data_IF_689469141573
#
_entry.id   IF_689469141573
#
_cell.length_a   1.000
_cell.length_b   1.000
_cell.length_c   1.000
_cell.angle_alpha   90.00
_cell.angle_beta   90.00
_cell.angle_gamma   90.00
#
_symmetry.space_group_name_H-M   'P 1'
#
loop_
_entity.id
_entity.type
_entity.pdbx_description
1 polymer ?
#
# COMPACT_ATOMS: atom_id res chain seq x y z
N UNK A 1 4.42 35.28 -30.00
CA UNK A 1 3.26 34.13 -29.45
C UNK A 1 4.31 33.12 -28.64
N UNK A 2 3.72 33.07 -27.67
CA UNK A 2 5.04 32.44 -26.59
C UNK A 2 4.17 31.19 -26.07
N UNK A 3 4.17 30.00 -26.61
CA UNK A 3 3.76 28.54 -25.94
C UNK A 3 4.37 28.53 -24.61
N UNK A 4 3.28 28.72 -23.39
CA UNK A 4 4.14 28.60 -22.19
C UNK A 4 4.24 26.92 -22.12
N UNK A 5 5.66 26.90 -21.22
CA UNK A 5 6.24 25.72 -20.86
C UNK A 5 5.41 25.16 -20.42
N UNK A 6 4.41 23.32 -21.48
CA UNK A 6 3.72 22.46 -20.85
C UNK A 6 4.82 21.96 -19.87
N UNK A 7 4.37 22.77 -18.23
CA UNK A 7 5.00 22.46 -16.99
C UNK A 7 4.10 22.07 -15.88
N UNK A 8 4.81 22.33 -14.93
CA UNK A 8 3.55 21.87 -14.02
C UNK A 8 2.20 23.02 -13.48
N UNK A 9 2.84 24.15 -13.97
CA UNK A 9 0.96 24.76 -14.43
C UNK A 9 0.37 24.43 -15.09
N UNK A 10 0.19 24.10 -16.53
CA UNK A 10 -1.05 23.27 -17.23
C UNK A 10 -1.51 22.44 -16.56
N UNK A 11 -0.53 21.50 -16.06
CA UNK A 11 -1.11 20.44 -15.49
C UNK A 11 -2.25 20.63 -14.02
N UNK A 12 -1.54 22.44 -13.36
CA UNK A 12 -2.59 22.52 -12.24
C UNK A 12 -3.87 22.83 -13.09
N UNK A 13 -3.81 23.31 -13.86
CA UNK A 13 -5.14 24.48 -14.71
C UNK A 13 -6.26 23.05 -15.02
N UNK A 14 -5.47 22.15 -15.26
CA UNK A 14 -6.54 20.91 -15.98
C UNK A 14 -6.56 20.16 -14.89
N UNK A 15 -6.48 19.94 -13.57
CA UNK A 15 -6.18 19.41 -12.52
C UNK A 15 -7.45 20.32 -12.08
N UNK A 16 -7.48 21.60 -12.22
CA UNK A 16 -8.62 22.88 -11.51
C UNK A 16 -10.36 22.37 -12.35
N UNK A 17 -9.96 22.16 -13.59
CA UNK A 17 -11.16 21.95 -14.42
C UNK A 17 -11.90 20.53 -14.17
N UNK A 18 -11.19 19.51 -14.70
CA UNK A 18 -11.17 18.29 -13.55
C UNK A 18 -12.05 18.28 -12.18
N UNK A 19 -11.16 19.11 -11.08
CA UNK A 19 -12.09 19.40 -9.99
C UNK A 19 -13.27 19.94 -10.02
N UNK A 20 -13.50 20.48 -10.82
CA UNK A 20 -14.79 21.32 -11.20
C UNK A 20 -15.87 19.92 -11.28
N UNK A 21 -15.41 19.57 -12.48
CA UNK A 21 -16.40 18.93 -12.86
C UNK A 21 -16.83 17.56 -12.16
N UNK A 22 -15.87 17.02 -10.97
CA UNK A 22 -15.83 15.68 -10.72
C UNK A 22 -15.95 15.56 -9.01
N UNK A 23 -15.49 17.29 -8.58
CA UNK A 23 -15.42 17.83 -7.17
C UNK A 23 -13.98 17.25 -6.33
N UNK A 24 -13.89 18.44 -5.60
CA UNK A 24 -12.42 17.97 -4.59
C UNK A 24 -12.49 17.16 -3.83
N UNK A 25 -13.60 16.26 -3.68
CA UNK A 25 -14.04 15.29 -2.62
C UNK A 25 -13.95 13.80 -3.40
N UNK A 26 -14.53 13.65 -4.61
CA UNK A 26 -13.92 12.50 -5.94
C UNK A 26 -12.82 11.94 -5.50
N UNK A 27 -11.73 13.04 -6.05
CA UNK A 27 -10.28 12.46 -6.18
C UNK A 27 -9.89 11.52 -5.08
N UNK A 28 -9.93 11.69 -4.07
CA UNK A 28 -9.29 11.41 -2.59
C UNK A 28 -10.44 9.81 -2.52
N UNK A 29 -11.69 9.87 -3.01
CA UNK A 29 -12.34 9.00 -2.41
C UNK A 29 -12.22 8.05 -3.82
N UNK A 30 -11.98 8.23 -5.05
CA UNK A 30 -11.21 7.66 -6.02
C UNK A 30 -9.65 6.51 -5.90
N UNK A 31 -9.11 7.53 -5.34
CA UNK A 31 -7.83 7.65 -5.50
C UNK A 31 -7.47 6.87 -4.20
N UNK A 32 -8.36 6.75 -3.22
CA UNK A 32 -8.58 5.36 -1.83
C UNK A 32 -8.81 4.24 -1.96
N UNK A 33 -9.63 4.16 -3.25
CA UNK A 33 -10.10 2.93 -3.43
C UNK A 33 -9.00 1.99 -4.78
N UNK A 34 -8.11 2.57 -5.27
CA UNK A 34 -7.37 2.17 -6.17
C UNK A 34 -6.22 2.09 -5.79
N UNK A 35 -5.80 3.04 -4.56
CA UNK A 35 -4.67 2.49 -3.36
C UNK A 35 -4.97 1.30 -2.76
N UNK A 36 -6.03 0.97 -2.15
CA UNK A 36 -6.51 -0.10 -1.59
C UNK A 36 -6.48 -1.31 -2.26
N UNK A 37 -6.30 -0.98 -3.31
CA UNK A 37 -6.31 -2.22 -4.80
C UNK A 37 -5.05 -2.66 -5.28
N UNK A 38 -4.33 -1.19 -5.35
CA UNK A 38 -2.67 -1.49 -5.76
C UNK A 38 -2.00 -2.30 -4.53
N UNK A 39 -2.17 -2.10 -3.23
CA UNK A 39 -1.52 -2.00 -2.32
C UNK A 39 -1.82 -3.84 -1.91
N UNK A 40 -2.98 -4.19 -2.26
CA UNK A 40 -3.45 -5.82 -2.19
C UNK A 40 -3.04 -6.33 -3.88
N UNK A 41 -3.08 -5.95 -4.74
CA UNK A 41 -2.18 -6.22 -5.83
C UNK A 41 -0.52 -6.49 -5.64
N UNK A 42 -0.15 -5.20 -5.03
CA UNK A 42 1.61 -5.66 -4.79
C UNK A 42 1.60 -6.49 -3.79
N UNK A 43 0.91 -6.85 -3.03
CA UNK A 43 1.10 -7.70 -1.49
C UNK A 43 0.85 -9.14 -2.16
N UNK A 44 0.14 -9.68 -2.92
CA UNK A 44 -0.41 -10.69 -3.49
C UNK A 44 0.49 -11.03 -4.90
N UNK A 45 1.43 -10.15 -5.49
CA UNK A 45 2.45 -10.34 -6.68
C UNK A 45 3.62 -10.68 -5.68
N UNK A 46 3.90 -9.85 -4.72
CA UNK A 46 5.22 -10.04 -4.08
C UNK A 46 5.03 -11.77 -2.75
N UNK A 47 4.13 -11.98 -2.84
CA UNK A 47 3.60 -13.70 -2.49
C UNK A 47 4.00 -14.30 -3.61
N UNK A 48 3.39 -13.92 -4.97
CA UNK A 48 3.44 -15.11 -5.90
C UNK A 48 5.15 -15.24 -6.53
N UNK A 49 5.57 -14.12 -5.88
CA UNK A 49 7.11 -14.04 -6.30
C UNK A 49 7.77 -15.23 -5.54
N UNK A 50 7.92 -14.50 -4.16
CA UNK A 50 8.31 -15.89 -3.03
C UNK A 50 7.57 -16.89 -3.22
N UNK A 51 6.34 -17.55 -3.97
CA UNK A 51 6.41 -18.84 -3.76
C UNK A 51 6.72 -19.60 -5.29
N UNK A 52 6.85 -18.46 -5.71
CA UNK A 52 7.82 -18.96 -7.43
C UNK A 52 9.39 -18.86 -7.00
N UNK A 53 9.80 -18.05 -6.03
CA UNK A 53 11.22 -18.56 -5.81
C UNK A 53 11.67 -20.11 -4.81
N UNK A 54 10.03 -20.30 -3.67
CA UNK A 54 10.62 -21.05 -2.83
C UNK A 54 10.50 -22.75 -3.91
N UNK A 55 9.88 -22.78 -5.12
CA UNK A 55 9.69 -23.86 -6.04
C UNK A 55 10.64 -24.11 -6.80
N UNK A 56 11.89 -23.06 -7.20
CA UNK A 56 13.08 -23.37 -7.36
C UNK A 56 14.28 -23.50 -6.55
N UNK A 57 13.52 -23.76 -4.84
CA UNK A 57 14.54 -23.71 -3.67
C UNK A 57 14.04 -25.16 -2.91
N UNK A 58 13.55 -25.76 -3.55
CA UNK A 58 13.17 -27.06 -2.67
C UNK A 58 14.43 -28.28 -2.83
N UNK A 59 15.22 -27.50 -3.29
CA UNK A 59 17.21 -27.92 -3.06
C UNK A 59 17.30 -26.91 -2.10
N UNK A 60 17.38 -27.35 -0.45
CA UNK A 60 18.22 -26.48 0.69
C UNK A 60 17.38 -26.08 1.47
N UNK A 61 16.60 -26.37 3.10
CA UNK A 61 16.37 -26.12 4.25
C UNK A 61 15.88 -25.04 4.80
N UNK A 62 15.43 -24.84 5.67
CA UNK A 62 14.21 -23.67 6.19
C UNK A 62 15.18 -23.11 7.46
N UNK A 63 14.59 -21.14 7.29
CA UNK A 63 14.59 -20.66 8.40
C UNK A 63 13.78 -19.62 8.21
N UNK A 64 12.94 -20.22 9.41
CA UNK A 64 12.27 -18.88 10.77
C UNK A 64 12.39 -17.72 10.90
N UNK A 65 11.74 -16.92 10.97
CA UNK A 65 11.65 -16.10 11.97
C UNK A 65 10.13 -15.50 12.15
N UNK A 66 9.31 -15.57 12.87
CA UNK A 66 8.95 -14.19 13.92
C UNK A 66 9.15 -13.02 13.90
N UNK A 67 7.95 -12.58 13.91
CA UNK A 67 7.30 -11.22 14.84
C UNK A 67 6.26 -10.40 14.78
N UNK A 68 5.22 -10.89 15.29
CA UNK A 68 4.14 -9.62 15.87
C UNK A 68 3.07 -10.39 16.93
N UNK A 69 3.30 -10.87 17.98
CA UNK A 69 2.23 -11.10 19.05
C UNK A 69 2.67 -11.75 20.35
N UNK A 70 2.97 -10.13 21.10
CA UNK A 70 3.37 -10.00 22.59
C UNK A 70 3.36 -8.68 22.45
N UNK A 71 1.89 -7.97 22.82
CA UNK A 71 1.48 -7.00 23.10
C UNK A 71 0.59 -7.06 23.55
N UNK A 72 0.13 -7.40 25.15
CA UNK A 72 -0.76 -6.55 26.16
C UNK A 72 -2.10 -7.86 26.17
N UNK A 73 -1.91 -8.85 26.74
CA UNK A 73 -2.48 -10.00 27.71
C UNK A 73 -1.82 -10.57 28.90
N UNK A 74 -1.86 -9.42 29.91
CA UNK A 74 -1.39 -10.08 31.49
C UNK A 74 -1.67 -9.13 32.48
N UNK A 75 -1.85 -8.14 32.73
CA UNK A 75 -2.64 -7.52 33.84
C UNK A 75 -3.24 -8.30 34.76
N UNK A 76 -3.87 -9.75 35.01
CA UNK A 76 -4.38 -10.60 35.56
C UNK A 76 -4.14 -11.54 36.61
N UNK A 77 -3.89 -11.25 37.85
CA UNK A 77 -3.70 -12.37 38.68
C UNK A 77 -2.35 -13.18 39.15
N UNK A 78 -2.13 -13.78 40.82
CA UNK A 78 -0.63 -14.01 40.92
C UNK A 78 0.11 -13.10 41.68
N UNK A 79 0.13 -13.00 42.84
CA UNK A 79 -0.34 -13.74 43.97
C UNK A 79 0.95 -13.99 44.73
N UNK A 80 1.79 -13.23 45.06
CA UNK A 80 2.80 -13.13 45.96
C UNK A 80 2.53 -12.90 47.46
N UNK A 81 1.88 -14.26 47.78
CA UNK A 81 1.49 -13.95 49.95
C UNK A 81 2.11 -15.68 49.70
#
# INVERSE_FOLDING_TARGET
MAFPTIGATEGIIILVVVLIVFGVGKLPQVGGAIGKGLREFRRGKAGLIEEMEEEEEEEETPKRKKTTKKLTEGKAKVKQS
#
